data_IF_074966471073
#
_entry.id   IF_074966471073
#
_cell.length_a   1.000
_cell.length_b   1.000
_cell.length_c   1.000
_cell.angle_alpha   90.00
_cell.angle_beta   90.00
_cell.angle_gamma   90.00
#
_symmetry.space_group_name_H-M   'P 1'
#
loop_
_entity.id
_entity.type
_entity.pdbx_description
1 polymer ?
#
# COMPACT_ATOMS: atom_id res chain seq x y z
N UNK A 1 -16.87 10.97 -2.86
CA UNK A 1 -16.28 11.09 -3.56
C UNK A 1 -15.94 10.64 -4.56
N UNK A 2 -16.18 10.54 -5.43
CA UNK A 2 -16.35 9.25 -7.10
C UNK A 2 -15.13 9.31 -8.28
N UNK A 3 -13.98 9.30 -7.30
CA UNK A 3 -12.55 9.07 -7.59
C UNK A 3 -12.76 7.53 -8.58
N UNK A 4 -12.26 7.44 -10.12
CA UNK A 4 -11.76 5.96 -9.91
C UNK A 4 -11.35 4.83 -9.20
N UNK A 5 -11.52 3.95 -8.72
CA UNK A 5 -10.71 2.92 -8.40
C UNK A 5 -10.00 1.98 -8.59
N UNK A 6 -9.37 1.42 -8.83
CA UNK A 6 -8.41 0.22 -9.53
C UNK A 6 -8.66 -0.59 -8.35
N UNK A 7 -8.61 -1.70 -8.35
CA UNK A 7 -8.40 -2.87 -7.76
C UNK A 7 -7.81 -3.55 -8.11
N UNK A 8 -6.21 -4.17 -8.34
CA UNK A 8 -5.31 -5.29 -8.64
C UNK A 8 -5.22 -6.18 -7.73
N UNK A 9 -5.56 -6.83 -7.74
CA UNK A 9 -5.96 -8.12 -6.77
C UNK A 9 -5.97 -9.99 -7.87
N UNK A 10 -4.47 -10.01 -8.78
CA UNK A 10 -4.83 -11.77 -9.54
C UNK A 10 -4.54 -12.44 -9.27
N UNK A 11 -3.99 -13.17 -8.14
CA UNK A 11 -4.07 -14.72 -7.74
C UNK A 11 -4.26 -14.93 -6.55
N UNK A 12 -5.54 -14.94 -6.54
CA UNK A 12 -5.94 -15.75 -4.78
C UNK A 12 -5.57 -16.77 -4.70
N UNK A 13 -5.53 -16.99 -3.20
CA UNK A 13 -4.31 -18.19 -2.37
C UNK A 13 -5.52 -19.34 -2.79
N UNK A 14 -6.79 -19.52 -2.59
CA UNK A 14 -7.82 -20.53 -2.31
C UNK A 14 -8.53 -19.83 -3.84
N UNK A 15 -9.35 -21.16 -4.39
CA UNK A 15 -10.52 -20.57 -4.99
C UNK A 15 -12.04 -19.78 -4.35
N UNK A 16 -12.19 -20.38 -2.90
CA UNK A 16 -13.09 -19.95 -1.97
C UNK A 16 -13.01 -18.49 -1.83
N UNK A 17 -11.76 -17.62 -1.42
CA UNK A 17 -11.09 -16.60 -1.63
C UNK A 17 -11.72 -15.86 -2.76
N UNK A 18 -11.33 -16.06 -3.69
CA UNK A 18 -11.43 -15.82 -5.35
C UNK A 18 -13.31 -15.47 -5.71
N UNK A 19 -13.57 -16.56 -4.78
CA UNK A 19 -15.35 -16.13 -4.79
C UNK A 19 -15.47 -15.31 -4.06
N UNK A 20 -15.41 -15.27 -2.93
CA UNK A 20 -15.70 -14.07 -2.04
C UNK A 20 -15.84 -12.97 -2.65
N UNK A 21 -14.28 -12.58 -3.66
CA UNK A 21 -13.67 -11.30 -3.57
C UNK A 21 -14.40 -10.84 -5.31
N UNK A 22 -14.91 -11.56 -5.82
CA UNK A 22 -15.58 -11.38 -6.72
C UNK A 22 -17.14 -10.94 -6.69
N UNK A 23 -17.84 -11.57 -5.24
CA UNK A 23 -18.83 -11.44 -5.51
C UNK A 23 -18.85 -9.76 -4.31
N UNK A 24 -17.59 -9.53 -3.57
CA UNK A 24 -17.35 -8.13 -2.57
C UNK A 24 -17.21 -7.09 -4.10
N UNK A 25 -16.43 -7.25 -5.03
CA UNK A 25 -16.26 -6.33 -6.15
C UNK A 25 -17.93 -5.72 -6.96
N UNK A 26 -18.39 -7.28 -7.02
CA UNK A 26 -19.86 -6.49 -7.96
C UNK A 26 -20.74 -6.31 -7.13
N UNK A 27 -20.78 -6.34 -5.71
CA UNK A 27 -21.77 -5.45 -4.76
C UNK A 27 -20.92 -4.00 -4.80
N UNK A 28 -19.70 -3.53 -4.97
CA UNK A 28 -19.19 -2.51 -4.87
C UNK A 28 -19.81 -1.74 -5.78
N UNK A 29 -19.33 -2.55 -6.98
CA UNK A 29 -19.76 -1.78 -8.65
C UNK A 29 -21.10 -1.66 -9.05
N UNK A 30 -21.68 -2.20 -8.07
CA UNK A 30 -23.43 -1.85 -8.03
C UNK A 30 -23.78 -0.45 -7.37
N UNK A 31 -22.85 -0.55 -6.16
CA UNK A 31 -23.15 0.88 -5.73
C UNK A 31 -22.53 2.00 -5.93
N UNK A 32 -21.51 1.66 -7.17
CA UNK A 32 -20.25 2.59 -7.75
C UNK A 32 -20.07 2.11 -8.69
N UNK A 33 -19.94 3.15 -10.04
CA UNK A 33 -19.44 3.00 -11.52
C UNK A 33 -18.26 2.98 -11.80
N UNK A 34 -17.59 3.59 -10.81
CA UNK A 34 -16.20 4.27 -11.13
C UNK A 34 -14.90 3.10 -10.58
N UNK A 35 -15.72 1.80 -10.32
CA UNK A 35 -14.62 0.64 -9.92
C UNK A 35 -14.22 -0.45 -10.88
N UNK A 36 -12.63 -0.43 -11.04
CA UNK A 36 -12.11 -1.25 -12.07
C UNK A 36 -11.36 -2.50 -11.50
N UNK A 37 -11.78 -3.66 -11.98
CA UNK A 37 -10.87 -4.68 -10.96
C UNK A 37 -10.06 -5.24 -12.25
N UNK A 38 -8.71 -5.61 -11.52
CA UNK A 38 -7.75 -6.60 -12.74
C UNK A 38 -8.04 -7.70 -12.07
N UNK A 39 -8.05 -9.14 -12.86
CA UNK A 39 -8.64 -10.10 -11.71
C UNK A 39 -6.96 -10.96 -12.16
N UNK A 40 -6.18 -10.60 -13.26
CA UNK A 40 -5.30 -11.41 -13.49
C UNK A 40 -3.63 -10.75 -12.75
N UNK A 41 -2.09 -11.81 -12.63
CA UNK A 41 -1.50 -11.09 -12.67
C UNK A 41 -0.54 -10.51 -13.53
N UNK A 42 -0.61 -8.95 -13.04
CA UNK A 42 0.23 -8.15 -14.23
C UNK A 42 1.66 -8.27 -14.27
N UNK A 43 2.24 -8.06 -15.47
CA UNK A 43 3.78 -8.12 -15.85
C UNK A 43 4.57 -6.60 -14.69
N UNK A 44 5.41 -6.80 -14.68
CA UNK A 44 6.38 -6.15 -13.86
C UNK A 44 6.31 -4.21 -14.14
N UNK A 45 6.05 -4.41 -16.00
CA UNK A 45 5.98 -2.87 -16.52
C UNK A 45 4.43 -2.34 -16.50
N UNK A 46 3.92 -3.00 -16.79
CA UNK A 46 2.19 -2.68 -16.23
C UNK A 46 1.98 -2.44 -14.93
N UNK A 47 2.39 -3.04 -14.03
CA UNK A 47 2.71 -2.72 -12.32
C UNK A 47 3.39 -1.48 -11.96
N UNK A 48 4.49 -0.85 -12.36
CA UNK A 48 5.12 0.08 -12.75
C UNK A 48 4.51 1.26 -13.39
N UNK A 49 3.49 1.31 -14.56
CA UNK A 49 2.70 1.68 -15.02
C UNK A 49 1.49 2.60 -14.24
N UNK A 50 1.03 1.24 -13.87
CA UNK A 50 -0.28 1.68 -12.51
C UNK A 50 0.61 2.18 -11.26
N UNK A 51 1.40 2.26 -10.81
CA UNK A 51 2.08 3.09 -9.56
C UNK A 51 2.24 4.32 -10.10
N UNK A 52 2.98 4.26 -11.14
CA UNK A 52 3.28 5.86 -11.60
C UNK A 52 2.02 7.03 -12.58
N UNK A 53 1.05 6.74 -12.35
CA UNK A 53 -0.09 7.13 -12.58
C UNK A 53 -1.02 6.92 -11.70
N UNK A 54 -0.95 6.35 -11.08
CA UNK A 54 -2.01 5.83 -9.49
C UNK A 54 -2.10 8.01 -8.68
N UNK A 55 -2.99 8.42 -8.49
CA UNK A 55 -2.94 9.49 -7.57
C UNK A 55 -2.55 9.62 -5.86
N UNK A 56 -3.13 7.90 -5.99
CA UNK A 56 -2.69 7.75 -4.26
C UNK A 56 -2.93 5.95 -4.21
N UNK A 57 -1.64 5.57 -3.64
CA UNK A 57 -1.67 3.72 -3.54
C UNK A 57 -1.93 3.33 -2.15
N UNK A 58 -3.25 2.24 -2.13
CA UNK A 58 -3.57 2.51 -1.02
C UNK A 58 -3.51 0.60 -0.75
N UNK A 59 -3.03 0.18 0.31
CA UNK A 59 -2.50 -1.02 1.12
C UNK A 59 -3.36 -0.77 1.89
N UNK A 60 -4.47 -2.08 2.12
CA UNK A 60 -5.29 -2.22 3.25
C UNK A 60 -4.81 -3.67 4.01
N UNK A 61 -3.91 -4.14 3.73
CA UNK A 61 -2.96 -5.46 4.41
C UNK A 61 -3.70 -5.34 5.91
N UNK A 62 -4.30 -7.06 6.27
CA UNK A 62 -4.22 -6.50 7.73
C UNK A 62 -3.16 -7.37 8.44
N UNK A 63 -1.70 -8.42 7.50
CA UNK A 63 -1.24 -8.82 7.68
C UNK A 63 -0.06 -8.45 6.54
N UNK A 64 1.42 -8.16 6.98
CA UNK A 64 1.80 -7.83 6.06
C UNK A 64 3.83 -7.95 6.31
N UNK A 65 3.97 -8.98 5.91
CA UNK A 65 5.80 -9.16 6.80
C UNK A 65 6.47 -8.06 6.36
N UNK A 66 6.75 -7.16 5.58
CA UNK A 66 7.38 -6.13 4.93
C UNK A 66 6.40 -4.62 4.20
N UNK A 67 6.02 -5.23 3.47
CA UNK A 67 5.52 -4.41 2.56
C UNK A 67 5.98 -3.60 1.43
N UNK A 68 6.29 -4.33 0.49
CA UNK A 68 7.32 -4.01 -0.68
C UNK A 68 6.65 -3.45 -2.11
N UNK A 69 5.17 -3.45 -2.07
CA UNK A 69 4.14 -2.82 -2.76
C UNK A 69 4.35 -1.60 -2.33
N UNK A 70 4.57 -1.62 -0.87
CA UNK A 70 4.31 0.11 -0.41
C UNK A 70 5.21 0.86 -0.96
N UNK A 71 6.58 0.02 -1.15
CA UNK A 71 7.86 0.64 -1.26
C UNK A 71 8.12 0.85 -3.40
N UNK A 72 7.25 0.00 -4.25
CA UNK A 72 7.10 -0.06 -5.32
C UNK A 72 6.51 1.09 -5.33
N UNK A 73 5.54 0.99 -4.93
CA UNK A 73 4.52 2.79 -4.84
C UNK A 73 5.07 4.07 -4.85
N UNK A 74 6.24 4.34 -3.20
CA UNK A 74 6.62 5.08 -2.94
C UNK A 74 8.11 5.29 -4.56
N UNK A 75 8.84 4.16 -4.38
CA UNK A 75 9.68 4.46 -5.56
C UNK A 75 9.03 4.95 -7.53
N UNK A 76 7.49 4.93 -6.96
CA UNK A 76 7.18 5.86 -8.72
C UNK A 76 6.64 7.24 -8.28
N UNK A 77 7.40 7.64 -7.45
CA UNK A 77 6.89 9.13 -6.26
C UNK A 77 4.96 8.79 -6.10
N UNK A 78 4.71 7.64 -5.90
CA UNK A 78 2.94 7.94 -5.28
C UNK A 78 3.04 7.73 -4.05
N UNK A 79 2.26 8.71 -3.57
CA UNK A 79 1.85 8.95 -2.53
C UNK A 79 1.12 7.88 -1.83
N UNK A 80 1.04 6.98 -0.58
CA UNK A 80 0.76 5.87 0.29
C UNK A 80 -0.17 6.10 1.18
N UNK A 81 -1.18 5.67 1.22
CA UNK A 81 -2.10 5.29 2.25
C UNK A 81 -2.51 4.00 2.43
N UNK A 82 -2.27 3.05 3.77
CA UNK A 82 -1.70 2.13 4.57
C UNK A 82 -2.17 1.97 5.32
N UNK A 83 -2.05 0.22 6.30
CA UNK A 83 -2.58 0.46 7.19
C UNK A 83 -1.05 0.41 8.41
N UNK A 84 -1.65 0.21 9.53
CA UNK A 84 -0.06 0.52 10.40
C UNK A 84 0.10 -1.22 10.95
N UNK A 85 0.30 -1.54 10.30
CA UNK A 85 0.66 -3.21 10.30
C UNK A 85 1.65 -3.66 9.92
N UNK A 86 2.76 -4.87 10.60
CA UNK A 86 4.16 -5.54 10.08
C UNK A 86 4.73 -4.41 9.54
N UNK A 87 5.53 -4.82 8.84
CA UNK A 87 6.48 -4.13 7.88
C UNK A 87 6.36 -3.00 7.40
N UNK A 88 4.84 -2.70 7.35
CA UNK A 88 4.71 -1.87 6.71
C UNK A 88 5.20 -0.45 7.40
N UNK A 89 4.92 -0.38 8.55
CA UNK A 89 5.98 1.06 9.74
C UNK A 89 7.44 1.01 9.78
N UNK A 90 7.52 0.29 9.45
CA UNK A 90 9.20 0.37 8.49
C UNK A 90 9.81 0.75 7.16
N UNK A 91 8.69 0.40 6.15
CA UNK A 91 8.73 1.37 5.22
C UNK A 91 8.09 2.94 4.89
N UNK A 92 6.58 2.60 5.31
CA UNK A 92 5.90 4.01 5.35
C UNK A 92 6.18 5.30 6.55
N UNK A 93 6.75 6.40 6.27
CA UNK A 93 6.57 6.76 7.38
C UNK A 93 5.30 8.14 7.71
N UNK A 94 4.80 7.99 8.69
CA UNK A 94 3.33 8.90 9.15
C UNK A 94 3.42 9.91 8.32
N UNK A 95 2.25 10.34 8.26
CA UNK A 95 2.28 11.88 7.79
C UNK A 95 3.95 12.44 7.20
N UNK A 96 4.75 12.08 6.41
CA UNK A 96 5.91 11.95 5.74
C UNK A 96 6.00 11.94 4.59
N UNK A 97 5.73 9.89 4.23
CA UNK A 97 5.85 9.58 3.40
C UNK A 97 4.76 9.50 2.45
N UNK A 98 3.62 9.15 3.78
CA UNK A 98 2.05 8.51 3.51
C UNK A 98 1.43 8.75 4.82
N UNK A 99 0.48 7.78 4.57
CA UNK A 99 -0.52 7.95 5.61
C UNK A 99 -0.82 6.48 6.32
N UNK A 100 -0.29 6.20 7.49
CA UNK A 100 -0.39 4.52 8.54
C UNK A 100 -1.90 5.27 9.24
N UNK A 101 -3.07 4.00 8.85
CA UNK A 101 -4.36 4.27 9.52
C UNK A 101 -3.81 2.40 10.34
N UNK A 102 -4.50 3.28 11.46
CA UNK A 102 -4.07 2.46 12.87
C UNK A 102 -5.35 1.14 12.80
N UNK A 103 -4.82 0.25 13.04
CA UNK A 103 -5.64 -1.52 12.66
C UNK A 103 -5.97 -1.61 14.10
N UNK A 104 -7.28 -2.12 14.33
CA UNK A 104 -7.01 -2.81 15.89
C UNK A 104 -7.79 -4.28 15.39
N UNK A 105 -7.06 -4.91 16.26
CA UNK A 105 -7.52 -6.67 15.85
C UNK A 105 -8.53 -7.40 17.45
N UNK A 106 -9.39 -8.10 16.91
CA UNK A 106 -10.04 -8.94 18.39
C UNK A 106 -8.85 -9.60 18.89
N UNK A 107 -8.77 -9.61 20.03
CA UNK A 107 -7.75 -10.26 20.95
C UNK A 107 -7.49 -11.90 20.37
N UNK A 108 -6.11 -12.05 20.09
CA UNK A 108 -5.42 -13.31 19.42
C UNK A 108 -6.28 -13.73 18.10
N UNK A 109 -5.99 -12.85 17.28
CA UNK A 109 -6.45 -12.98 16.27
C UNK A 109 -6.67 -12.16 14.92
N UNK A 110 -6.31 -12.22 13.94
CA UNK A 110 -6.13 -11.22 12.65
C UNK A 110 -7.65 -9.96 12.24
N UNK A 111 -8.67 -11.30 13.13
CA UNK A 111 -9.91 -9.98 12.19
C UNK A 111 -9.98 -8.55 12.87
N UNK A 112 -10.82 -8.10 11.91
CA UNK A 112 -10.45 -6.49 12.83
C UNK A 112 -11.53 -6.20 13.85
N UNK A 113 -11.19 -5.51 14.68
CA UNK A 113 -12.68 -5.39 16.02
C UNK A 113 -13.55 -4.43 15.22
N UNK A 114 -13.18 -3.44 14.67
CA UNK A 114 -13.90 -2.45 14.03
C UNK A 114 -13.88 -2.17 12.84
N UNK A 115 -14.29 -3.49 11.49
CA UNK A 115 -14.16 -2.88 9.96
C UNK A 115 -14.69 -1.90 9.52
N UNK A 116 -15.59 -1.44 9.76
CA UNK A 116 -16.17 0.27 9.65
C UNK A 116 -15.47 1.53 9.90
N UNK A 117 -14.70 1.25 11.40
CA UNK A 117 -14.48 2.47 11.76
C UNK A 117 -12.57 2.28 10.67
N UNK A 118 -12.11 1.53 10.73
CA UNK A 118 -10.84 0.94 9.78
C UNK A 118 -10.95 2.07 8.64
N UNK A 119 -12.19 1.36 7.66
CA UNK A 119 -12.74 1.86 6.11
C UNK A 119 -13.14 3.25 6.50
N UNK A 120 -14.19 3.56 7.47
CA UNK A 120 -14.00 5.18 7.48
C UNK A 120 -12.71 5.83 7.53
N UNK A 121 -11.84 5.71 8.23
CA UNK A 121 -10.42 6.39 8.53
C UNK A 121 -9.70 6.12 7.34
N UNK A 122 -9.67 5.03 6.78
CA UNK A 122 -8.75 4.36 5.46
C UNK A 122 -9.26 5.87 4.21
N UNK A 123 -10.78 5.73 4.26
CA UNK A 123 -11.40 6.56 3.16
C UNK A 123 -11.07 7.78 3.33
N UNK A 124 -11.25 8.33 5.06
CA UNK A 124 -10.63 9.98 5.20
C UNK A 124 -9.36 10.25 4.84
N UNK A 125 -8.71 9.52 4.70
CA UNK A 125 -6.52 9.61 4.18
C UNK A 125 -6.31 9.38 3.20
N UNK A 126 -7.27 8.70 2.43
CA UNK A 126 -7.29 8.90 0.98
C UNK A 126 -7.95 10.11 0.21
N UNK A 127 -8.92 10.38 0.59
CA UNK A 127 -9.32 11.85 0.42
C UNK A 127 -9.14 12.94 0.79
N UNK A 128 -8.49 12.58 2.10
CA UNK A 128 -7.37 14.05 2.09
C UNK A 128 -6.45 14.16 0.93
N UNK A 129 -5.75 13.13 0.70
CA UNK A 129 -4.50 13.57 -0.57
C UNK A 129 -5.49 13.62 -1.82
N UNK A 130 -6.55 12.74 -2.09
CA UNK A 130 -6.94 13.21 -3.27
C UNK A 130 -7.75 14.28 -3.43
N UNK A 131 -7.91 15.32 -2.26
CA UNK A 131 -7.79 16.91 -2.05
C UNK A 131 -6.84 17.70 -2.22
N UNK A 132 -6.20 17.06 -1.74
CA UNK A 132 -4.72 18.31 -1.60
C UNK A 132 -3.84 17.58 -2.72
N UNK A 133 -3.66 18.36 -3.99
CA UNK A 133 -2.17 17.89 -4.65
C UNK A 133 -1.19 18.07 -3.99
N UNK A 134 -0.85 19.40 -3.35
CA UNK A 134 0.45 19.58 -2.74
C UNK A 134 0.69 18.70 -1.66
N UNK A 135 -0.08 18.06 -1.18
CA UNK A 135 0.29 16.94 -0.10
C UNK A 135 1.09 16.27 -0.55
N UNK A 136 0.14 15.21 -2.04
CA UNK A 136 0.08 14.08 -2.50
C UNK A 136 1.62 14.41 -3.20
N UNK A 137 2.33 15.35 -3.78
CA UNK A 137 3.34 15.52 -4.44
C UNK A 137 3.95 15.55 -3.68
N UNK A 138 4.54 15.97 -2.30
CA UNK A 138 4.91 15.86 -1.14
C UNK A 138 5.15 15.07 -0.47
N UNK A 139 4.20 14.32 -0.01
CA UNK A 139 4.25 12.71 0.05
C UNK A 139 5.29 11.51 -1.04
N UNK A 140 4.93 11.81 -2.12
CA UNK A 140 5.26 10.49 -3.56
C UNK A 140 6.86 11.30 -3.05
N UNK A 141 7.55 11.94 -3.15
CA UNK A 141 8.91 12.32 -3.09
C UNK A 141 9.70 12.61 -1.83
N UNK A 142 9.07 12.30 -1.01
CA UNK A 142 9.92 12.44 0.42
C UNK A 142 9.65 10.74 0.29
N UNK A 143 8.35 9.81 -0.13
CA UNK A 143 8.53 8.53 -0.34
C UNK A 143 9.47 7.77 -1.40
N UNK A 144 10.18 8.46 -2.42
CA UNK A 144 10.84 7.93 -3.38
C UNK A 144 11.85 8.38 -2.76
N UNK A 145 12.61 9.55 -2.24
CA UNK A 145 13.68 9.83 -1.73
C UNK A 145 14.53 8.42 -0.24
N UNK A 146 13.12 8.66 0.27
CA UNK A 146 13.44 7.25 1.09
C UNK A 146 13.43 5.79 0.71
N UNK A 147 12.88 5.34 -0.41
CA UNK A 147 13.01 4.23 -1.28
C UNK A 147 14.31 4.44 -1.86
N UNK A 148 15.17 5.27 -2.18
CA UNK A 148 16.21 5.15 -2.24
C UNK A 148 17.58 5.22 -1.67
N UNK A 149 17.42 6.47 -0.46
CA UNK A 149 18.05 6.47 0.35
C UNK A 149 17.98 5.39 1.36
N UNK A 150 17.24 4.10 1.55
CA UNK A 150 16.76 3.67 2.61
C UNK A 150 16.91 2.04 2.16
N UNK A 151 16.66 1.76 0.95
CA UNK A 151 15.64 0.52 0.73
C UNK A 151 16.46 -0.31 -0.81
N UNK A 152 17.60 0.83 -1.65
CA UNK A 152 18.02 0.11 -2.69
C UNK A 152 19.15 -1.13 -2.58
N UNK A 153 18.91 -2.00 -3.60
CA UNK A 153 20.26 -2.73 -3.26
C UNK A 153 21.28 -2.18 -3.14
N UNK A 154 22.05 -1.06 -3.37
CA UNK A 154 23.36 -0.37 -3.31
C UNK A 154 23.25 -0.25 -1.64
N UNK A 155 22.16 0.07 -1.13
CA UNK A 155 22.39 0.82 0.22
C UNK A 155 22.45 -0.14 1.08
N UNK A 156 21.44 -1.54 0.39
CA UNK A 156 21.27 -2.99 1.71
C UNK A 156 22.99 -3.75 1.81
N UNK A 157 23.40 -3.64 0.20
CA UNK A 157 24.54 -4.44 -0.10
C UNK A 157 25.88 -3.54 0.76
N UNK A 158 25.66 -2.25 1.03
CA UNK A 158 26.52 -1.56 1.53
C UNK A 158 26.79 -1.67 3.41
N UNK A 159 24.69 -1.44 3.51
CA UNK A 159 24.94 -1.94 5.43
C UNK A 159 25.39 -3.44 5.61
N UNK A 160 25.16 -4.12 4.65
CA UNK A 160 25.40 -5.46 4.99
C UNK A 160 27.18 -6.22 5.02
N UNK A 161 27.78 -5.40 4.27
CA UNK A 161 29.09 -4.97 4.21
C UNK A 161 29.61 -5.07 4.72
N UNK A 162 29.28 -3.45 5.57
CA UNK A 162 29.61 -2.96 7.44
C UNK A 162 29.30 -3.88 8.40
N UNK A 163 28.16 -4.44 8.11
CA UNK A 163 27.83 -5.78 9.46
C UNK A 163 29.32 -6.93 9.35
N UNK A 164 29.61 -7.06 8.08
CA UNK A 164 30.14 -8.47 7.55
C UNK A 164 32.15 -7.68 8.37
N UNK A 165 32.13 -6.63 8.44
CA UNK A 165 33.73 -5.82 8.43
C UNK A 165 33.63 -5.79 10.05
N UNK A 166 32.46 -5.73 10.57
CA UNK A 166 32.15 -5.65 12.19
C UNK A 166 32.27 -6.76 13.08
N UNK A 167 31.55 -7.79 12.07
CA UNK A 167 32.08 -9.17 12.86
C UNK A 167 32.88 -9.96 12.34
N UNK A 168 34.33 -9.35 11.40
CA UNK A 168 35.57 -9.81 10.90
C UNK A 168 36.47 -9.55 11.39
N UNK A 169 36.46 -8.68 13.08
CA UNK A 169 37.54 -7.96 13.67
C UNK A 169 37.52 -8.46 14.75
#
# INVERSE_FOLDING_TARGET
DDFPIVLCAGAPDTPEIGQEMKEAVAVAQKKRKNIFWIEEMLDRKAVVELYSHAAVFCCPSIYEPFGIINLEAMACETAVVASAVGGIKEVVVDDETGFLVPVDFTEGTFKLANPEKFSRDLATRINQLMKDRQLREKFGKAGRKRAEEMFSWAKIAEKTKALYQQCSG
#
